data_IF_965672117215
#
_entry.id   IF_965672117215
#
_cell.length_a   1.000
_cell.length_b   1.000
_cell.length_c   1.000
_cell.angle_alpha   90.00
_cell.angle_beta   90.00
_cell.angle_gamma   90.00
#
_symmetry.space_group_name_H-M   'P 1'
#
loop_
_entity.id
_entity.type
_entity.pdbx_description
1 polymer ?
#
# COMPACT_ATOMS: atom_id res chain seq x y z
N UNK A 1 -7.33 27.33 -33.66
CA UNK A 1 -8.48 27.80 -33.59
C UNK A 1 -9.09 27.53 -33.56
N UNK A 2 -9.91 28.69 -31.80
CA UNK A 2 -10.69 28.54 -30.95
C UNK A 2 -11.91 28.06 -31.43
N UNK A 3 -12.31 27.13 -31.17
CA UNK A 3 -13.79 26.62 -31.80
C UNK A 3 -14.48 27.19 -30.74
N UNK A 4 -15.57 28.44 -31.03
CA UNK A 4 -16.47 28.88 -30.23
C UNK A 4 -17.42 28.06 -30.05
N UNK A 5 -17.68 28.31 -28.30
CA UNK A 5 -18.45 26.99 -27.70
C UNK A 5 -19.60 27.53 -28.64
N UNK A 6 -20.63 26.43 -28.35
CA UNK A 6 -22.23 26.88 -29.31
C UNK A 6 -22.86 27.39 -27.70
N UNK A 7 -23.79 28.07 -28.17
CA UNK A 7 -24.63 29.13 -27.31
C UNK A 7 -25.58 28.22 -26.32
N UNK A 8 -25.18 28.61 -25.07
CA UNK A 8 -25.62 28.19 -24.11
C UNK A 8 -27.29 27.82 -24.46
N UNK A 9 -27.97 26.70 -23.76
CA UNK A 9 -29.45 26.51 -23.88
C UNK A 9 -30.25 27.68 -23.01
N UNK A 10 -31.25 28.09 -23.85
CA UNK A 10 -32.14 29.28 -23.05
C UNK A 10 -32.12 28.87 -21.36
N UNK A 11 -32.02 29.43 -20.85
CA UNK A 11 -32.48 29.14 -19.22
C UNK A 11 -33.78 29.51 -18.43
N UNK A 12 -34.31 29.06 -18.65
CA UNK A 12 -35.81 28.97 -18.40
C UNK A 12 -36.17 29.42 -16.51
N UNK A 13 -37.01 30.47 -16.39
CA UNK A 13 -37.03 30.08 -14.69
C UNK A 13 -38.43 29.73 -14.30
N UNK A 14 -38.60 29.07 -12.78
CA UNK A 14 -39.36 28.76 -12.04
C UNK A 14 -39.33 29.42 -10.89
N UNK A 15 -40.88 29.80 -10.18
CA UNK A 15 -41.04 30.09 -8.78
C UNK A 15 -41.21 29.47 -7.84
N UNK A 16 -40.70 29.82 -6.69
CA UNK A 16 -41.23 28.99 -5.40
C UNK A 16 -42.34 29.25 -5.23
N UNK A 17 -42.88 28.42 -4.85
CA UNK A 17 -44.10 28.45 -4.04
C UNK A 17 -44.68 28.99 -2.89
N UNK A 18 -43.55 28.98 -1.73
CA UNK A 18 -43.33 29.28 -0.52
C UNK A 18 -42.66 30.70 0.04
N UNK A 19 -42.04 30.83 -0.86
CA UNK A 19 -41.21 32.46 -0.27
C UNK A 19 -41.18 33.17 -2.18
N UNK A 20 -41.76 32.94 -3.23
CA UNK A 20 -41.13 33.69 -4.30
C UNK A 20 -40.12 34.06 -5.19
N UNK A 21 -39.14 33.44 -4.87
CA UNK A 21 -37.89 33.36 -5.26
C UNK A 21 -37.95 32.60 -6.27
N UNK A 22 -37.57 33.30 -7.29
CA UNK A 22 -37.18 32.40 -8.31
C UNK A 22 -35.53 31.85 -8.99
N UNK A 23 -36.21 30.86 -9.33
CA UNK A 23 -34.78 29.33 -9.86
C UNK A 23 -34.38 29.12 -11.19
N UNK A 24 -33.41 29.58 -11.58
CA UNK A 24 -33.22 29.35 -12.99
C UNK A 24 -33.44 27.54 -13.13
N UNK A 25 -33.57 27.42 -14.10
CA UNK A 25 -34.04 25.85 -14.90
C UNK A 25 -33.59 25.55 -16.56
N UNK A 26 -32.48 24.76 -16.48
CA UNK A 26 -31.67 24.61 -17.49
C UNK A 26 -31.88 23.49 -18.49
N UNK A 27 -33.14 22.84 -18.20
CA UNK A 27 -33.37 21.36 -18.71
C UNK A 27 -34.95 21.76 -18.35
N UNK A 28 -35.95 22.94 -19.40
CA UNK A 28 -37.08 22.42 -18.97
C UNK A 28 -37.62 21.38 -19.46
N UNK A 29 -37.34 20.61 -20.62
CA UNK A 29 -37.97 19.58 -20.86
C UNK A 29 -38.29 17.88 -19.67
N UNK A 30 -36.89 17.77 -18.87
CA UNK A 30 -36.99 17.30 -18.19
C UNK A 30 -37.05 17.14 -16.62
N UNK A 31 -36.76 18.36 -15.96
CA UNK A 31 -37.06 19.13 -14.94
C UNK A 31 -38.56 19.29 -14.24
N UNK A 32 -38.70 18.41 -13.22
CA UNK A 32 -39.81 18.44 -12.55
C UNK A 32 -39.78 18.54 -10.80
N UNK A 33 -38.26 18.95 -10.31
CA UNK A 33 -38.70 18.89 -9.00
C UNK A 33 -37.34 19.66 -8.41
N UNK A 34 -37.73 20.96 -8.10
CA UNK A 34 -36.81 21.77 -7.61
C UNK A 34 -36.71 22.00 -5.72
N UNK A 35 -35.52 22.20 -5.38
CA UNK A 35 -34.97 22.72 -4.19
C UNK A 35 -34.56 24.62 -4.19
N UNK A 36 -35.41 25.03 -3.44
CA UNK A 36 -35.27 26.25 -3.03
C UNK A 36 -34.39 26.91 -2.59
N UNK A 37 -32.79 27.29 -3.02
CA UNK A 37 -32.10 27.80 -2.27
C UNK A 37 -32.02 29.07 -1.39
N UNK A 38 -32.77 30.07 -1.41
CA UNK A 38 -33.73 30.83 -0.23
C UNK A 38 -34.40 29.88 0.91
N UNK A 39 -35.38 29.74 0.69
CA UNK A 39 -36.27 28.89 1.85
C UNK A 39 -36.39 27.72 2.07
N UNK A 40 -35.41 26.55 1.06
CA UNK A 40 -35.20 25.09 1.45
C UNK A 40 -36.23 24.46 1.13
N UNK A 41 -37.47 25.00 0.45
CA UNK A 41 -38.83 24.35 -0.02
C UNK A 41 -38.33 23.51 -1.30
N UNK A 42 -38.85 22.08 -0.91
CA UNK A 42 -38.81 21.53 -2.45
C UNK A 42 -40.03 20.72 -2.81
N UNK A 43 -40.28 21.32 -3.92
CA UNK A 43 -41.39 21.76 -5.08
C UNK A 43 -41.39 20.57 -5.91
N UNK A 44 -42.70 20.97 -6.39
CA UNK A 44 -43.02 19.97 -8.04
C UNK A 44 -43.18 21.05 -8.81
N UNK A 45 -43.38 20.97 -9.77
CA UNK A 45 -43.79 22.28 -11.17
C UNK A 45 -43.62 21.86 -12.64
N UNK A 46 -43.74 22.44 -13.56
CA UNK A 46 -43.30 22.11 -14.95
C UNK A 46 -42.89 23.43 -15.44
N UNK A 47 -41.95 23.32 -15.58
CA UNK A 47 -41.15 24.96 -16.26
C UNK A 47 -42.08 25.61 -17.46
N UNK A 48 -42.39 26.76 -17.58
CA UNK A 48 -42.71 27.21 -18.95
C UNK A 48 -44.18 27.06 -18.93
N UNK A 49 -44.93 26.26 -17.96
CA UNK A 49 -46.69 25.80 -17.94
C UNK A 49 -47.29 26.76 -16.74
N UNK A 50 -48.72 27.16 -17.59
CA UNK A 50 -49.73 27.72 -16.21
C UNK A 50 -49.69 26.80 -15.04
N UNK A 51 -49.40 25.67 -15.13
CA UNK A 51 -49.01 25.01 -13.58
C UNK A 51 -48.99 25.57 -12.37
N UNK A 52 -49.85 25.57 -11.61
CA UNK A 52 -49.28 26.22 -9.97
C UNK A 52 -48.16 25.01 -9.30
N UNK A 53 -47.41 25.47 -9.11
CA UNK A 53 -46.41 24.98 -8.24
C UNK A 53 -46.62 24.27 -7.01
N UNK A 54 -46.51 23.29 -6.95
CA UNK A 54 -46.84 22.03 -5.64
C UNK A 54 -45.83 21.85 -4.51
N UNK A 55 -45.53 22.57 -3.49
CA UNK A 55 -44.92 22.33 -1.96
C UNK A 55 -45.02 21.02 -1.62
N UNK A 56 -43.48 19.94 -1.72
CA UNK A 56 -43.80 18.82 -1.21
C UNK A 56 -43.27 18.33 0.48
N UNK A 57 -42.20 19.21 0.26
CA UNK A 57 -41.40 19.27 1.42
C UNK A 57 -40.74 20.47 2.02
N UNK A 58 -40.29 21.12 3.11
CA UNK A 58 -39.19 21.65 3.76
C UNK A 58 -38.08 21.59 4.53
N UNK A 59 -36.86 21.77 4.12
CA UNK A 59 -35.86 21.55 5.26
C UNK A 59 -35.36 22.59 5.72
N UNK A 60 -35.18 22.29 7.20
CA UNK A 60 -35.38 22.99 8.50
C UNK A 60 -34.00 24.27 8.44
N UNK A 61 -32.67 23.80 7.66
CA UNK A 61 -31.44 24.50 8.49
C UNK A 61 -31.02 23.69 7.39
N UNK A 62 -30.48 24.77 6.48
CA UNK A 62 -29.16 24.71 5.54
C UNK A 62 -27.49 24.12 6.15
N UNK A 63 -27.58 22.90 5.48
CA UNK A 63 -26.17 22.15 5.78
C UNK A 63 -24.79 23.00 5.51
N UNK A 64 -24.14 23.11 6.34
CA UNK A 64 -23.08 23.77 6.01
C UNK A 64 -21.72 22.53 5.86
N UNK A 65 -20.54 22.88 5.11
CA UNK A 65 -20.66 23.15 3.83
C UNK A 65 -21.91 23.46 3.08
N UNK A 66 -22.16 24.39 2.02
CA UNK A 66 -22.88 24.01 1.23
C UNK A 66 -22.34 23.46 -0.23
N UNK A 67 -22.82 23.05 -1.09
CA UNK A 67 -22.48 23.05 -2.56
C UNK A 67 -20.88 23.24 -2.76
N UNK A 68 -19.84 22.56 -2.92
CA UNK A 68 -18.77 22.73 -3.67
C UNK A 68 -18.48 23.02 -4.44
N UNK A 69 -19.28 22.45 -5.73
CA UNK A 69 -19.17 22.56 -6.92
C UNK A 69 -20.96 23.89 -7.09
N UNK A 70 -20.16 24.94 -7.53
CA UNK A 70 -21.75 25.99 -7.75
C UNK A 70 -22.99 25.53 -8.67
N UNK A 71 -24.11 25.35 -7.89
CA UNK A 71 -25.34 24.91 -9.76
C UNK A 71 -25.01 26.06 -10.56
N UNK A 72 -25.33 25.39 -11.67
CA UNK A 72 -25.33 25.79 -12.92
C UNK A 72 -23.65 26.18 -13.36
N UNK A 73 -22.88 25.36 -12.85
CA UNK A 73 -21.61 25.36 -13.01
C UNK A 73 -21.47 24.25 -14.27
N UNK A 74 -20.54 24.82 -15.34
CA UNK A 74 -20.20 24.02 -16.18
C UNK A 74 -18.90 23.41 -16.29
N UNK A 75 -18.68 22.39 -16.84
CA UNK A 75 -17.51 21.21 -16.54
C UNK A 75 -17.26 20.11 -17.78
N UNK A 76 -16.69 19.45 -17.95
CA UNK A 76 -16.03 18.20 -18.59
C UNK A 76 -15.50 17.10 -18.09
N UNK A 77 -16.74 16.14 -17.69
CA UNK A 77 -16.53 15.07 -16.95
C UNK A 77 -17.20 13.64 -17.59
N UNK A 78 -16.14 12.85 -17.34
CA UNK A 78 -17.06 11.36 -17.53
C UNK A 78 -17.30 11.51 -19.34
N UNK A 79 -16.39 12.01 -20.16
CA UNK A 79 -16.88 12.69 -21.83
C UNK A 79 -17.41 13.35 -22.03
N UNK A 80 -18.27 13.99 -21.29
CA UNK A 80 -19.39 14.37 -21.56
C UNK A 80 -19.16 16.01 -20.56
N UNK A 81 -19.47 17.10 -21.59
CA UNK A 81 -20.37 18.45 -21.55
C UNK A 81 -20.93 18.67 -20.55
N UNK A 82 -21.03 18.90 -19.41
CA UNK A 82 -21.91 19.05 -18.45
C UNK A 82 -22.26 20.01 -17.75
N UNK A 83 -23.27 20.04 -16.67
CA UNK A 83 -23.57 21.21 -16.09
C UNK A 83 -24.36 21.04 -14.84
N UNK A 84 -23.72 21.31 -13.44
CA UNK A 84 -24.24 20.92 -12.20
C UNK A 84 -25.69 21.37 -12.25
N UNK A 85 -26.29 20.71 -11.69
CA UNK A 85 -28.17 21.02 -11.92
C UNK A 85 -28.94 21.06 -10.53
N UNK A 86 -28.55 19.77 -9.97
CA UNK A 86 -29.32 19.64 -8.24
C UNK A 86 -27.56 19.64 -7.36
N UNK A 87 -28.12 19.63 -6.50
CA UNK A 87 -27.31 19.13 -5.69
C UNK A 87 -27.99 18.36 -4.04
N UNK A 88 -27.66 18.01 -3.52
CA UNK A 88 -28.56 16.79 -1.99
C UNK A 88 -27.44 16.65 -1.06
N UNK A 89 -27.85 16.77 0.06
CA UNK A 89 -26.76 15.89 1.01
C UNK A 89 -27.77 14.86 1.66
N UNK A 90 -27.20 13.18 1.53
CA UNK A 90 -27.77 12.59 1.50
C UNK A 90 -27.42 12.21 3.50
N UNK A 91 -28.13 11.50 3.92
CA UNK A 91 -27.51 10.92 4.74
C UNK A 91 -28.22 9.23 5.14
N UNK A 92 -27.57 8.50 5.90
CA UNK A 92 -28.74 7.21 6.24
C UNK A 92 -29.52 6.99 7.01
N UNK A 93 -30.98 6.38 6.95
CA UNK A 93 -31.73 5.91 8.60
C UNK A 93 -31.41 5.36 9.64
N UNK A 94 -29.96 5.00 10.25
CA UNK A 94 -29.64 4.22 10.93
C UNK A 94 -28.77 4.68 11.68
N UNK A 95 -27.83 5.61 10.47
CA UNK A 95 -26.69 6.72 11.18
C UNK A 95 -27.03 8.42 10.83
N UNK A 96 -27.13 8.50 12.27
CA UNK A 96 -27.34 9.87 12.18
C UNK A 96 -26.22 11.10 12.01
N UNK A 97 -24.83 10.73 11.68
CA UNK A 97 -23.90 11.60 11.24
C UNK A 97 -23.12 11.32 10.30
N UNK A 98 -23.23 9.87 9.65
CA UNK A 98 -23.00 10.02 8.03
C UNK A 98 -23.89 10.88 7.29
N UNK A 99 -22.77 11.64 6.29
CA UNK A 99 -23.95 12.71 5.59
C UNK A 99 -22.50 12.65 4.21
N UNK A 100 -23.38 12.32 3.26
CA UNK A 100 -22.56 12.60 1.66
C UNK A 100 -23.52 13.70 0.75
N UNK A 101 -22.51 14.34 0.22
CA UNK A 101 -23.05 15.16 -1.08
C UNK A 101 -23.11 14.68 -2.42
N UNK A 102 -24.05 14.75 -3.22
CA UNK A 102 -24.53 14.15 -4.30
C UNK A 102 -25.01 15.48 -5.32
N UNK A 103 -24.42 15.52 -6.32
CA UNK A 103 -24.45 16.39 -7.69
C UNK A 103 -25.22 16.33 -8.44
N UNK A 104 -26.01 16.33 -9.34
CA UNK A 104 -26.48 16.10 -10.68
C UNK A 104 -26.35 16.19 -11.31
N UNK A 105 -25.77 15.86 -12.60
CA UNK A 105 -25.76 16.39 -13.38
C UNK A 105 -26.17 15.88 -14.78
N UNK A 106 -25.95 17.03 -15.71
CA UNK A 106 -26.92 17.43 -16.64
C UNK A 106 -26.19 17.48 -18.67
N UNK A 107 -26.36 16.86 -19.46
CA UNK A 107 -25.75 17.30 -20.56
C UNK A 107 -25.78 18.57 -20.63
N UNK A 108 -24.76 20.25 -20.92
CA UNK A 108 -24.80 21.27 -21.26
C UNK A 108 -24.10 21.51 -22.48
N UNK A 109 -23.99 20.34 -23.76
CA UNK A 109 -23.65 20.41 -24.67
C UNK A 109 -24.84 19.19 -25.57
N UNK A 110 -25.10 19.37 -27.24
CA UNK A 110 -25.72 17.74 -27.44
C UNK A 110 -25.17 16.80 -27.26
N UNK A 111 -25.74 15.74 -27.15
CA UNK A 111 -25.13 14.57 -26.61
C UNK A 111 -25.16 13.59 -28.02
N UNK A 112 -23.78 12.94 -28.07
CA UNK A 112 -23.85 12.09 -29.53
C UNK A 112 -24.84 11.04 -29.91
N UNK A 113 -25.71 10.41 -28.88
CA UNK A 113 -26.81 9.76 -29.29
C UNK A 113 -28.00 10.45 -28.30
N UNK A 114 -29.25 10.27 -28.57
CA UNK A 114 -30.15 10.85 -27.89
C UNK A 114 -30.63 10.62 -26.55
N UNK A 115 -29.88 9.21 -26.11
CA UNK A 115 -30.12 8.34 -24.96
C UNK A 115 -28.51 7.19 -24.73
N UNK A 116 -27.79 7.94 -24.78
CA UNK A 116 -26.30 7.26 -23.93
C UNK A 116 -25.99 6.29 -22.95
N UNK A 117 -26.23 5.07 -22.77
CA UNK A 117 -26.05 3.70 -22.72
C UNK A 117 -25.65 3.76 -21.29
N UNK A 118 -24.78 4.90 -20.21
CA UNK A 118 -23.90 4.99 -19.28
C UNK A 118 -25.39 6.42 -18.40
N UNK A 119 -25.72 7.23 -19.16
CA UNK A 119 -26.24 8.27 -18.28
C UNK A 119 -27.48 7.83 -17.41
N UNK A 120 -27.65 8.02 -16.55
CA UNK A 120 -27.58 9.75 -15.62
C UNK A 120 -26.07 9.55 -14.97
N UNK A 121 -25.50 10.83 -15.35
CA UNK A 121 -24.28 11.23 -14.43
C UNK A 121 -24.31 11.69 -13.27
N UNK A 122 -23.74 11.58 -12.17
CA UNK A 122 -23.91 12.45 -10.84
C UNK A 122 -22.45 12.18 -10.22
N UNK A 123 -22.14 12.98 -9.53
CA UNK A 123 -21.17 13.14 -8.75
C UNK A 123 -21.36 12.75 -7.00
N UNK A 124 -20.85 12.26 -6.37
CA UNK A 124 -20.90 11.85 -4.97
C UNK A 124 -19.69 12.28 -4.17
N UNK A 125 -19.52 13.06 -3.35
CA UNK A 125 -18.92 13.23 -2.26
C UNK A 125 -18.89 12.87 -0.75
N UNK A 126 -18.02 12.34 -0.15
CA UNK A 126 -17.88 11.41 1.42
C UNK A 126 -16.40 11.76 1.54
N UNK A 127 -16.17 12.48 3.15
CA UNK A 127 -14.84 12.85 3.21
C UNK A 127 -14.02 13.37 2.21
N UNK A 128 -14.05 14.54 1.84
CA UNK A 128 -12.80 14.56 0.57
C UNK A 128 -12.82 13.72 -0.60
N UNK A 129 -13.35 12.59 -0.35
CA UNK A 129 -13.18 11.47 -1.06
C UNK A 129 -14.48 11.55 -2.67
N UNK A 130 -14.18 11.70 -3.89
CA UNK A 130 -15.41 11.56 -5.43
C UNK A 130 -15.39 10.36 -6.16
N UNK A 131 -16.53 10.10 -6.56
CA UNK A 131 -17.09 8.91 -7.05
C UNK A 131 -18.21 9.80 -8.41
N UNK A 132 -17.58 9.39 -9.68
CA UNK A 132 -18.46 9.62 -10.76
C UNK A 132 -19.14 8.74 -11.04
N UNK A 133 -20.69 8.33 -10.61
CA UNK A 133 -21.43 7.69 -10.85
C UNK A 133 -22.25 7.89 -12.21
N UNK A 134 -22.32 6.71 -13.00
CA UNK A 134 -23.04 6.57 -14.13
C UNK A 134 -23.75 5.40 -14.25
N UNK A 135 -24.34 4.91 -15.01
CA UNK A 135 -25.57 3.67 -15.03
C UNK A 135 -24.48 2.43 -15.17
N UNK A 136 -24.56 1.47 -14.85
CA UNK A 136 -23.54 0.02 -14.90
C UNK A 136 -24.04 -0.83 -16.57
N UNK A 137 -22.96 -0.65 -17.17
CA UNK A 137 -23.09 -1.23 -18.35
C UNK A 137 -23.09 -3.08 -18.30
N UNK A 138 -22.93 -3.48 -16.79
CA UNK A 138 -22.79 -4.54 -16.47
C UNK A 138 -23.32 -4.83 -15.33
N UNK A 139 -23.93 -5.82 -14.48
CA UNK A 139 -24.28 -5.72 -13.28
C UNK A 139 -24.61 -7.64 -13.11
N UNK A 140 -24.56 -8.36 -11.79
CA UNK A 140 -25.04 -9.93 -12.01
C UNK A 140 -26.70 -9.77 -11.99
N UNK A 141 -26.75 -11.04 -13.20
CA UNK A 141 -27.97 -11.05 -13.27
C UNK A 141 -29.07 -11.32 -11.73
N UNK A 142 -30.38 -10.49 -11.87
CA UNK A 142 -30.87 -10.90 -10.69
C UNK A 142 -32.43 -11.40 -11.11
N UNK A 143 -32.84 -12.39 -10.42
CA UNK A 143 -34.30 -12.93 -10.50
C UNK A 143 -34.68 -11.79 -10.53
N UNK A 144 -36.71 -11.38 -11.06
CA UNK A 144 -37.62 -10.43 -11.30
C UNK A 144 -37.68 -10.11 -9.81
N UNK A 145 -38.07 -8.83 -9.52
CA UNK A 145 -37.94 -7.88 -8.34
C UNK A 145 -38.00 -8.35 -6.88
N UNK A 146 -36.32 -9.39 -6.69
CA UNK A 146 -35.40 -9.64 -5.69
C UNK A 146 -34.37 -8.82 -5.41
N UNK A 147 -33.54 -8.70 -4.29
CA UNK A 147 -32.18 -7.87 -4.35
C UNK A 147 -31.00 -8.97 -4.21
N UNK A 148 -30.32 -8.32 -4.97
CA UNK A 148 -29.15 -9.60 -4.62
C UNK A 148 -28.77 -9.69 -3.40
N UNK A 149 -28.48 -10.73 -3.01
CA UNK A 149 -28.01 -11.31 -2.06
C UNK A 149 -26.66 -11.71 -1.63
N UNK A 150 -25.62 -12.53 -2.79
CA UNK A 150 -24.63 -12.22 -2.39
C UNK A 150 -23.70 -11.26 -2.00
N UNK A 151 -22.67 -11.65 -1.35
CA UNK A 151 -21.74 -10.77 -0.72
C UNK A 151 -20.13 -10.40 -2.10
N UNK A 152 -20.50 -11.09 -3.21
CA UNK A 152 -19.61 -10.29 -3.91
C UNK A 152 -19.87 -11.04 -5.33
N UNK A 153 -19.57 -10.02 -6.66
CA UNK A 153 -19.64 -10.78 -7.94
C UNK A 153 -18.28 -10.06 -8.65
N UNK A 154 -18.47 -11.11 -9.76
CA UNK A 154 -16.65 -11.19 -10.08
C UNK A 154 -17.01 -10.73 -11.75
N UNK A 155 -17.21 -9.75 -12.18
CA UNK A 155 -17.60 -9.36 -14.17
C UNK A 155 -17.02 -10.12 -14.79
N UNK A 156 -17.34 -11.15 -15.63
CA UNK A 156 -16.96 -12.10 -16.52
C UNK A 156 -16.22 -11.25 -17.29
N UNK A 157 -16.06 -10.10 -17.99
CA UNK A 157 -15.69 -9.09 -18.90
C UNK A 157 -14.89 -8.76 -18.58
N UNK A 158 -14.42 -8.15 -17.62
CA UNK A 158 -13.32 -7.59 -17.20
C UNK A 158 -12.40 -8.12 -15.64
N UNK A 159 -12.61 -9.49 -15.23
CA UNK A 159 -12.27 -10.06 -14.16
C UNK A 159 -12.53 -9.41 -13.30
N UNK A 160 -12.72 -7.60 -12.96
CA UNK A 160 -13.12 -7.60 -11.26
C UNK A 160 -13.56 -8.33 -10.99
N UNK A 161 -13.15 -8.20 -9.25
CA UNK A 161 -13.72 -8.71 -8.00
C UNK A 161 -14.95 -7.61 -7.43
N UNK A 162 -16.19 -7.00 -7.14
CA UNK A 162 -16.46 -6.49 -6.35
C UNK A 162 -16.72 -6.92 -5.29
N UNK A 163 -16.75 -6.72 -3.63
CA UNK A 163 -16.78 -7.15 -2.48
C UNK A 163 -18.30 -6.34 -1.86
N UNK A 164 -18.88 -6.34 -1.12
CA UNK A 164 -19.92 -5.88 -0.92
C UNK A 164 -19.11 -5.17 0.72
N UNK A 165 -19.57 -3.73 0.75
CA UNK A 165 -18.63 -3.16 1.40
C UNK A 165 -19.68 -2.23 1.95
N UNK A 166 -21.13 -2.26 1.85
CA UNK A 166 -22.10 -1.37 2.70
C UNK A 166 -23.52 -1.59 2.20
N UNK A 167 -24.44 -1.79 2.90
CA UNK A 167 -25.87 -1.48 3.30
C UNK A 167 -26.55 -1.01 3.70
N UNK A 168 -27.49 0.34 3.25
CA UNK A 168 -28.28 1.33 4.09
C UNK A 168 -29.08 1.56 3.62
N UNK A 169 -30.27 2.64 3.98
CA UNK A 169 -31.47 2.97 3.46
C UNK A 169 -31.17 4.85 3.69
N UNK A 170 -30.70 4.93 2.58
CA UNK A 170 -30.63 7.23 2.40
C UNK A 170 -32.29 7.56 3.21
N UNK A 171 -31.72 8.65 3.30
CA UNK A 171 -32.24 10.09 3.90
C UNK A 171 -31.84 11.19 3.17
N UNK A 172 -32.98 11.66 3.24
CA UNK A 172 -32.38 13.37 2.32
C UNK A 172 -32.59 14.35 3.14
N UNK A 173 -31.51 15.13 2.89
CA UNK A 173 -31.22 16.03 4.59
C UNK A 173 -31.52 17.59 4.23
N UNK A 174 -30.97 17.62 2.62
CA UNK A 174 -31.00 18.99 2.22
C UNK A 174 -30.99 18.53 0.37
N UNK A 175 -32.31 19.64 -0.15
CA UNK A 175 -31.70 19.73 -1.50
C UNK A 175 -31.84 21.07 -2.14
N UNK A 176 -31.20 21.09 -3.42
CA UNK A 176 -31.28 22.72 -3.73
C UNK A 176 -30.85 22.52 -5.60
N UNK A 177 -31.31 23.76 -6.12
CA UNK A 177 -31.28 22.98 -7.67
C UNK A 177 -32.58 21.53 -8.45
N UNK A 178 -32.24 21.62 -9.61
CA UNK A 178 -33.59 21.23 -10.55
C UNK A 178 -32.92 19.35 -10.28
N UNK A 179 -34.24 18.66 -10.21
CA UNK A 179 -34.10 17.55 -10.91
C UNK A 179 -35.13 16.70 -11.59
N UNK A 180 -35.27 15.67 -11.96
CA UNK A 180 -36.23 14.96 -13.49
C UNK A 180 -36.73 13.68 -12.57
N UNK A 181 -36.58 13.68 -10.66
CA UNK A 181 -37.27 12.12 -10.43
C UNK A 181 -37.53 13.12 -8.64
N UNK A 182 -38.79 12.72 -8.03
CA UNK A 182 -38.66 13.02 -6.69
C UNK A 182 -37.33 12.41 -5.50
N UNK A 183 -36.85 13.23 -5.44
CA UNK A 183 -35.72 12.84 -4.47
C UNK A 183 -35.94 12.26 -3.11
N UNK A 184 -37.12 12.52 -2.69
CA UNK A 184 -37.86 11.91 -1.40
C UNK A 184 -38.17 10.50 -1.26
N UNK A 185 -38.48 10.15 -2.86
CA UNK A 185 -38.87 8.42 -2.61
C UNK A 185 -37.77 7.83 -2.95
N UNK A 186 -36.38 8.29 -2.97
CA UNK A 186 -35.44 7.63 -2.18
C UNK A 186 -34.96 6.60 -1.16
N UNK A 187 -35.67 7.67 -0.18
CA UNK A 187 -35.79 7.38 1.09
C UNK A 187 -36.26 5.96 1.08
N UNK A 188 -37.49 5.36 0.52
CA UNK A 188 -37.80 4.00 0.32
C UNK A 188 -36.74 2.75 -0.45
N UNK A 189 -35.41 3.59 -1.19
CA UNK A 189 -34.41 2.54 -1.24
C UNK A 189 -34.10 1.57 -0.54
N UNK A 190 -33.43 0.55 -0.36
CA UNK A 190 -32.31 -0.39 -0.19
C UNK A 190 -31.32 -0.33 -0.97
N UNK A 191 -30.25 0.10 -0.63
CA UNK A 191 -28.79 0.47 -0.82
C UNK A 191 -27.80 -0.33 -1.18
N UNK A 192 -27.12 -1.33 -2.20
CA UNK A 192 -26.03 -1.93 -1.55
C UNK A 192 -24.77 -1.76 -2.53
N UNK A 193 -23.60 -1.77 -1.54
CA UNK A 193 -22.31 -1.23 -2.44
C UNK A 193 -21.75 -2.01 -2.08
N UNK A 194 -20.22 -2.46 -3.65
CA UNK A 194 -19.47 -3.32 -3.90
C UNK A 194 -18.28 -2.49 -4.36
N UNK A 195 -16.76 -2.97 -3.77
CA UNK A 195 -16.09 -1.95 -3.97
C UNK A 195 -15.24 -3.03 -5.13
N UNK A 196 -14.74 -2.96 -5.74
CA UNK A 196 -13.14 -2.82 -6.43
C UNK A 196 -12.58 -2.15 -7.38
N UNK A 197 -11.61 -1.18 -6.40
CA UNK A 197 -11.28 -0.09 -6.24
C UNK A 197 -10.34 0.47 -7.50
N UNK A 198 -10.18 1.23 -8.69
CA UNK A 198 -11.01 2.43 -8.43
C UNK A 198 -12.77 2.30 -8.50
N UNK A 199 -13.38 1.13 -8.58
CA UNK A 199 -14.86 1.47 -9.07
C UNK A 199 -15.66 0.73 -7.51
N UNK A 200 -16.93 1.55 -7.54
CA UNK A 200 -17.49 0.85 -6.23
C UNK A 200 -19.24 0.43 -7.59
N UNK A 201 -19.55 -0.62 -7.46
CA UNK A 201 -20.63 -1.19 -8.23
C UNK A 201 -21.96 -1.13 -7.11
N UNK A 202 -22.94 0.01 -7.34
CA UNK A 202 -24.28 0.07 -6.12
C UNK A 202 -25.34 -0.25 -7.12
N UNK A 203 -26.17 -1.06 -6.50
CA UNK A 203 -27.42 -1.42 -6.59
C UNK A 203 -28.38 -0.94 -5.73
N UNK A 204 -29.50 -0.07 -5.88
CA UNK A 204 -30.75 0.57 -5.45
C UNK A 204 -31.80 -0.04 -6.15
N UNK A 205 -32.48 -1.01 -4.77
CA UNK A 205 -33.40 -1.55 -4.83
C UNK A 205 -34.77 -1.61 -3.82
N UNK A 206 -35.94 -1.07 -4.64
CA UNK A 206 -37.59 -0.70 -4.11
C UNK A 206 -38.24 -2.16 -3.84
N UNK A 207 -39.15 -2.25 -3.20
CA UNK A 207 -40.11 -3.49 -2.86
C UNK A 207 -40.89 -3.32 -4.33
N UNK A 208 -40.76 -4.78 -4.81
CA UNK A 208 -41.46 -4.97 -5.83
C UNK A 208 -41.27 -4.44 -7.37
N UNK A 209 -40.02 -4.15 -7.07
CA UNK A 209 -39.30 -3.26 -8.53
C UNK A 209 -38.25 -3.77 -8.63
N UNK A 210 -37.92 -3.63 -9.81
CA UNK A 210 -36.55 -4.22 -10.39
C UNK A 210 -35.27 -3.28 -9.80
N UNK A 211 -34.16 -3.95 -8.94
CA UNK A 211 -32.83 -2.80 -9.00
C UNK A 211 -32.22 -2.70 -10.36
N UNK A 212 -32.04 -1.50 -9.41
CA UNK A 212 -31.38 0.06 -10.66
C UNK A 212 -29.56 -0.55 -10.40
N UNK A 213 -28.92 -0.58 -11.51
CA UNK A 213 -27.38 -0.45 -11.00
C UNK A 213 -26.56 0.29 -11.64
N UNK A 214 -25.93 0.96 -10.90
CA UNK A 214 -24.76 2.19 -11.15
C UNK A 214 -23.53 1.79 -10.67
N UNK A 215 -22.64 2.42 -11.75
CA UNK A 215 -21.26 1.91 -11.95
C UNK A 215 -20.21 3.38 -11.11
N UNK A 216 -19.74 3.41 -9.78
CA UNK A 216 -18.97 4.37 -9.69
C UNK A 216 -17.61 4.61 -10.32
N UNK A 217 -16.87 5.84 -10.33
CA UNK A 217 -15.27 5.39 -10.82
C UNK A 217 -14.95 6.50 -9.75
N UNK A 218 -14.21 6.19 -8.97
CA UNK A 218 -13.18 6.98 -7.97
C UNK A 218 -12.40 8.31 -8.76
N UNK A 219 -12.39 9.42 -8.64
CA UNK A 219 -11.74 10.42 -8.85
C UNK A 219 -11.00 11.23 -7.68
N UNK A 220 -10.13 11.56 -8.28
CA UNK A 220 -8.68 12.47 -7.57
C UNK A 220 -9.69 13.62 -7.70
N UNK A 221 -9.67 14.73 -6.14
CA UNK A 221 -10.11 16.26 -6.46
C UNK A 221 -9.46 16.88 -7.37
N UNK A 222 -8.25 17.15 -7.54
CA UNK A 222 -7.61 17.40 -8.61
C UNK A 222 -8.33 17.22 -9.84
N UNK A 223 -8.74 16.04 -10.58
CA UNK A 223 -9.44 15.65 -11.65
C UNK A 223 -11.08 16.87 -11.51
N UNK A 224 -11.75 16.19 -10.27
CA UNK A 224 -12.78 17.37 -10.12
C UNK A 224 -12.93 19.14 -10.45
N UNK A 225 -11.73 19.65 -9.56
CA UNK A 225 -11.19 20.60 -9.53
C UNK A 225 -11.13 21.29 -10.85
N UNK A 226 -10.17 20.62 -11.72
CA UNK A 226 -9.66 21.12 -12.74
C UNK A 226 -11.20 20.65 -13.88
N UNK A 227 -12.02 19.81 -14.04
CA UNK A 227 -13.00 19.92 -14.94
C UNK A 227 -14.00 20.60 -14.85
N UNK A 228 -14.25 21.31 -13.64
CA UNK A 228 -15.04 22.61 -13.17
C UNK A 228 -14.54 23.87 -13.06
N UNK A 229 -13.28 23.97 -13.08
CA UNK A 229 -12.55 25.13 -13.27
C UNK A 229 -12.24 26.20 -11.88
N UNK A 230 -12.50 25.58 -10.78
CA UNK A 230 -12.39 25.55 -9.24
C UNK A 230 -11.37 25.32 -8.50
N UNK A 231 -10.74 25.99 -7.79
CA UNK A 231 -9.99 25.41 -6.81
C UNK A 231 -9.70 24.58 -6.02
N UNK A 232 -8.57 24.31 -6.09
CA UNK A 232 -8.42 22.69 -5.45
C UNK A 232 -8.68 22.44 -4.02
N UNK A 233 -8.27 23.70 -2.72
CA UNK A 233 -8.56 24.00 -1.74
C UNK A 233 -10.22 24.85 -1.24
N UNK A 234 -10.72 24.54 -2.76
CA UNK A 234 -12.26 24.63 -2.59
C UNK A 234 -13.19 23.49 -2.49
N UNK A 235 -12.47 22.68 -2.51
CA UNK A 235 -13.05 21.16 -2.57
C UNK A 235 -12.77 20.85 -0.75
N UNK A 236 -12.93 19.60 -0.90
CA UNK A 236 -13.26 19.41 0.92
C UNK A 236 -11.84 18.46 1.22
N UNK A 237 -11.18 18.91 1.79
CA UNK A 237 -10.07 17.78 1.95
C UNK A 237 -10.30 16.03 2.70
N UNK A 238 -9.38 15.48 1.95
CA UNK A 238 -9.87 13.69 2.14
C UNK A 238 -9.42 13.36 3.55
N UNK A 239 -10.35 12.62 4.32
CA UNK A 239 -10.30 12.03 5.61
C UNK A 239 -10.58 10.36 5.39
N UNK A 240 -9.70 9.80 6.10
CA UNK A 240 -9.63 8.38 6.52
C UNK A 240 -9.50 7.96 4.93
N UNK A 241 -9.92 7.02 4.37
CA UNK A 241 -9.69 6.18 2.96
C UNK A 241 -11.15 6.03 2.40
N UNK A 242 -11.37 6.53 0.94
CA UNK A 242 -12.72 5.84 0.58
C UNK A 242 -13.23 5.20 0.20
N UNK A 243 -14.10 4.03 0.39
CA UNK A 243 -14.46 2.98 -0.26
C UNK A 243 -14.66 2.40 -1.61
N UNK A 244 -13.60 3.66 -2.71
CA UNK A 244 -13.36 2.61 -3.74
C UNK A 244 -11.82 3.66 -4.02
N UNK A 245 -11.26 3.80 -2.77
CA UNK A 245 -9.89 5.08 -3.52
C UNK A 245 -8.88 3.09 -3.21
N UNK A 246 -8.31 3.60 -4.59
CA UNK A 246 -7.23 3.20 -5.32
C UNK A 246 -6.13 2.52 -4.23
N UNK A 247 -5.52 1.75 -3.75
CA UNK A 247 -4.37 1.63 -2.95
C UNK A 247 -3.17 2.32 -3.34
N UNK A 248 -2.12 2.80 -2.77
CA UNK A 248 -1.15 3.86 -2.90
C UNK A 248 0.19 3.20 -3.28
N UNK A 249 -0.03 1.79 -4.06
CA UNK A 249 1.45 1.05 -4.13
C UNK A 249 0.67 0.22 -5.76
N UNK A 250 0.73 1.09 -6.52
CA UNK A 250 -0.19 0.67 -7.55
C UNK A 250 1.45 0.06 -8.05
N UNK A 251 0.99 -1.42 -8.99
CA UNK A 251 1.82 -2.50 -9.62
C UNK A 251 1.79 -3.13 -8.91
N UNK A 252 1.51 -3.16 -7.26
CA UNK A 252 1.79 -4.31 -5.98
C UNK A 252 2.08 -5.85 -6.90
N UNK A 253 1.17 -6.18 -7.64
CA UNK A 253 1.44 -8.18 -8.12
C UNK A 253 2.37 -8.03 -8.88
N UNK A 254 3.24 -7.05 -9.55
CA UNK A 254 4.24 -6.70 -10.47
C UNK A 254 5.41 -6.95 -9.61
N UNK A 255 5.24 -6.24 -8.51
CA UNK A 255 6.56 -5.56 -7.38
C UNK A 255 6.84 -6.79 -6.72
N UNK A 256 5.60 -7.66 -6.40
CA UNK A 256 5.83 -9.21 -5.36
C UNK A 256 6.27 -10.41 -6.31
N UNK A 257 5.92 -10.47 -7.79
CA UNK A 257 6.32 -10.97 -8.55
C UNK A 257 8.07 -10.87 -8.87
N UNK A 258 8.19 -9.95 -8.98
CA UNK A 258 9.79 -9.27 -9.13
C UNK A 258 10.48 -9.15 -8.08
N UNK A 259 10.22 -8.76 -6.84
CA UNK A 259 10.79 -9.61 -5.61
C UNK A 259 11.51 -11.19 -5.29
N UNK A 260 9.96 -11.66 -5.76
CA UNK A 260 10.34 -12.85 -5.56
C UNK A 260 11.10 -13.83 -6.70
N UNK A 261 11.06 -13.51 -7.94
CA UNK A 261 11.79 -13.52 -9.00
C UNK A 261 13.65 -13.49 -8.75
N UNK A 262 13.33 -12.24 -8.03
CA UNK A 262 15.03 -11.69 -7.89
C UNK A 262 15.45 -12.10 -6.32
N UNK A 263 14.72 -12.63 -5.52
CA UNK A 263 15.15 -13.51 -4.28
C UNK A 263 15.50 -15.03 -4.95
N UNK A 264 14.65 -15.64 -5.53
CA UNK A 264 15.01 -17.14 -6.40
C UNK A 264 16.32 -17.09 -6.82
N UNK A 265 16.16 -15.80 -7.65
CA UNK A 265 17.74 -15.88 -8.80
C UNK A 265 18.93 -15.69 -7.84
N UNK A 266 18.94 -14.45 -6.94
CA UNK A 266 20.23 -14.42 -5.88
C UNK A 266 20.11 -16.19 -4.92
N UNK A 267 19.14 -16.80 -4.46
CA UNK A 267 19.35 -17.64 -3.90
C UNK A 267 20.28 -19.29 -4.74
N UNK A 268 19.54 -19.22 -5.99
CA UNK A 268 20.55 -19.77 -7.58
C UNK A 268 21.82 -19.82 -7.64
N UNK A 269 22.45 -18.15 -7.85
CA UNK A 269 23.63 -17.79 -7.60
C UNK A 269 24.09 -18.40 -6.46
N UNK A 270 23.60 -17.68 -5.21
CA UNK A 270 24.12 -18.24 -4.08
C UNK A 270 25.00 -19.54 -4.19
N UNK A 271 23.81 -21.09 -4.53
CA UNK A 271 24.17 -22.15 -4.56
C UNK A 271 24.96 -23.00 -5.86
N UNK A 272 24.71 -22.31 -7.10
CA UNK A 272 25.87 -22.11 -8.26
C UNK A 272 27.15 -21.90 -7.46
N UNK A 273 27.01 -20.44 -7.01
CA UNK A 273 29.16 -20.33 -6.15
C UNK A 273 29.06 -21.22 -5.59
N UNK A 274 28.22 -21.77 -4.80
CA UNK A 274 28.91 -22.70 -3.09
C UNK A 274 29.11 -24.11 -4.30
N UNK A 275 28.63 -24.68 -5.16
CA UNK A 275 28.82 -25.85 -6.00
C UNK A 275 30.26 -25.73 -6.84
N UNK A 276 30.53 -24.68 -7.32
CA UNK A 276 31.71 -24.13 -7.94
C UNK A 276 32.81 -24.13 -7.29
N UNK A 277 32.39 -23.27 -5.78
CA UNK A 277 33.53 -23.06 -4.97
C UNK A 277 33.40 -23.56 -3.64
N UNK A 278 33.22 -24.65 -3.84
CA UNK A 278 33.31 -26.22 -2.33
C UNK A 278 34.38 -25.39 -1.20
N UNK A 279 33.68 -25.35 -0.34
CA UNK A 279 34.47 -25.52 0.83
C UNK A 279 35.54 -26.59 0.92
N UNK A 280 37.11 -26.10 1.15
CA UNK A 280 37.77 -27.36 1.35
C UNK A 280 39.18 -27.00 2.52
N UNK A 281 38.85 -27.97 3.57
CA UNK A 281 39.41 -28.23 4.71
C UNK A 281 40.53 -28.37 4.49
N UNK A 282 41.61 -27.29 5.34
CA UNK A 282 43.11 -28.18 4.97
C UNK A 282 43.26 -28.85 6.51
N UNK A 283 44.17 -29.89 6.66
CA UNK A 283 44.35 -30.75 7.04
C UNK A 283 45.11 -29.92 8.47
N UNK A 284 44.53 -30.21 10.05
CA UNK A 284 44.17 -29.32 10.90
C UNK A 284 45.85 -29.56 11.18
N UNK A 285 46.29 -28.36 11.99
CA UNK A 285 47.52 -28.59 12.58
C UNK A 285 48.17 -28.08 13.86
N UNK A 286 48.75 -29.42 14.84
CA UNK A 286 48.69 -28.82 16.34
C UNK A 286 49.76 -28.44 16.46
N UNK A 287 49.62 -27.61 17.81
CA UNK A 287 51.25 -26.72 18.01
C UNK A 287 51.68 -26.87 19.43
N UNK A 288 52.67 -26.72 19.97
CA UNK A 288 52.44 -26.86 21.32
C UNK A 288 52.98 -25.20 22.19
N UNK A 289 52.46 -24.39 22.42
CA UNK A 289 53.04 -23.21 22.89
C UNK A 289 53.46 -23.16 24.11
N UNK A 290 55.04 -22.79 24.38
CA UNK A 290 55.49 -23.23 26.30
C UNK A 290 55.52 -21.29 26.46
N UNK A 291 55.67 -20.64 28.00
CA UNK A 291 55.83 -19.64 27.51
C UNK A 291 57.24 -19.09 28.30
N UNK A 292 57.47 -18.18 27.61
CA UNK A 292 58.75 -17.57 27.14
C UNK A 292 59.42 -17.33 28.16
N UNK A 293 60.86 -18.03 28.31
CA UNK A 293 61.69 -17.95 29.59
C UNK A 293 62.34 -16.96 29.77
N UNK A 294 63.02 -16.54 30.46
CA UNK A 294 63.28 -14.76 31.13
C UNK A 294 64.65 -14.34 30.19
N UNK A 295 64.77 -15.13 28.81
CA UNK A 295 65.63 -14.49 28.16
C UNK A 295 65.04 -15.09 26.54
N UNK A 296 64.06 -15.04 25.84
CA UNK A 296 63.37 -15.63 25.06
C UNK A 296 62.49 -14.96 24.28
N UNK A 297 62.89 -14.62 22.67
CA UNK A 297 61.82 -13.96 22.04
C UNK A 297 60.68 -14.75 22.03
N UNK A 298 59.38 -14.03 21.37
CA UNK A 298 58.02 -14.21 21.21
C UNK A 298 58.18 -15.69 20.33
N UNK A 299 57.70 -16.75 20.83
CA UNK A 299 57.77 -17.96 20.00
C UNK A 299 57.12 -17.94 18.68
N UNK A 300 57.37 -18.07 17.63
CA UNK A 300 57.12 -18.27 16.42
C UNK A 300 57.13 -19.59 15.68
N UNK A 301 55.87 -19.66 15.23
CA UNK A 301 55.16 -21.40 14.79
C UNK A 301 54.69 -21.22 13.79
N UNK A 302 55.26 -21.69 12.73
CA UNK A 302 55.03 -21.64 11.47
C UNK A 302 54.06 -23.17 10.93
N UNK A 303 53.10 -22.62 10.56
CA UNK A 303 52.46 -23.94 9.51
C UNK A 303 52.74 -24.44 8.19
N UNK A 304 52.62 -25.37 7.70
CA UNK A 304 52.60 -26.32 6.75
C UNK A 304 52.13 -25.37 5.59
N UNK A 305 53.10 -25.20 4.35
CA UNK A 305 52.60 -24.36 3.21
C UNK A 305 51.22 -24.77 2.65
N UNK A 306 50.11 -24.12 2.04
CA UNK A 306 49.01 -24.37 1.14
C UNK A 306 49.25 -23.65 -0.25
N UNK A 307 48.58 -23.77 -0.98
CA UNK A 307 48.16 -23.34 -2.66
C UNK A 307 47.12 -22.93 -2.41
N UNK A 308 46.67 -21.61 -2.98
CA UNK A 308 45.19 -21.13 -3.07
C UNK A 308 45.51 -20.78 -4.90
N UNK A 309 44.45 -22.12 -5.40
CA UNK A 309 44.61 -21.92 -6.83
C UNK A 309 43.74 -20.55 -7.68
N UNK A 310 43.11 -19.68 -7.17
CA UNK A 310 42.33 -18.75 -7.01
C UNK A 310 42.36 -17.51 -5.93
N UNK A 311 41.55 -16.30 -5.99
CA UNK A 311 41.72 -15.60 -4.72
C UNK A 311 40.08 -15.85 -4.30
N UNK A 312 40.32 -16.24 -3.25
CA UNK A 312 39.52 -16.76 -2.49
C UNK A 312 39.31 -16.25 -0.85
N UNK A 313 38.36 -16.46 -0.02
CA UNK A 313 38.35 -16.35 1.38
C UNK A 313 38.52 -17.40 2.21
N UNK A 314 39.09 -17.22 3.03
CA UNK A 314 39.87 -18.15 4.57
C UNK A 314 39.04 -17.74 5.80
N UNK A 315 38.31 -18.76 6.01
CA UNK A 315 37.97 -18.80 7.72
C UNK A 315 39.21 -20.00 8.77
N UNK A 316 39.68 -19.16 9.18
CA UNK A 316 40.54 -19.48 10.19
C UNK A 316 40.18 -19.58 11.40
N UNK A 317 39.93 -20.80 11.97
CA UNK A 317 40.01 -20.98 13.24
C UNK A 317 41.20 -21.74 14.67
N UNK A 318 40.90 -20.70 15.48
CA UNK A 318 42.15 -20.79 15.99
C UNK A 318 41.77 -21.58 17.29
N UNK A 319 41.93 -23.24 17.96
CA UNK A 319 41.57 -23.51 19.48
C UNK A 319 42.36 -23.90 20.20
N UNK A 320 42.15 -23.58 21.44
CA UNK A 320 42.90 -23.61 23.03
C UNK A 320 42.34 -24.88 23.68
N UNK A 321 42.24 -26.23 23.03
CA UNK A 321 41.73 -27.15 23.41
C UNK A 321 41.69 -27.12 25.50
N UNK A 322 43.09 -27.14 25.89
CA UNK A 322 43.72 -27.35 27.44
C UNK A 322 43.46 -25.79 28.09
N UNK A 323 42.98 -25.14 27.31
CA UNK A 323 43.31 -23.65 28.18
C UNK A 323 41.64 -23.52 29.35
N UNK A 324 42.38 -23.40 30.54
CA UNK A 324 41.90 -23.56 31.58
C UNK A 324 42.59 -22.04 32.73
N UNK A 325 40.94 -21.40 33.11
CA UNK A 325 41.69 -20.08 33.74
C UNK A 325 42.59 -19.10 33.47
N UNK A 326 43.50 -19.22 32.35
CA UNK A 326 44.23 -18.55 31.59
C UNK A 326 43.49 -17.97 30.40
N UNK A 327 44.28 -17.02 29.14
CA UNK A 327 44.01 -16.77 28.40
C UNK A 327 45.48 -17.06 27.26
N UNK A 328 45.23 -16.57 26.05
CA UNK A 328 46.63 -16.86 25.09
C UNK A 328 45.86 -16.64 23.91
N UNK A 329 46.94 -15.07 23.52
CA UNK A 329 46.70 -14.25 22.38
C UNK A 329 47.33 -14.60 21.12
N UNK A 330 46.84 -14.84 20.07
CA UNK A 330 47.89 -15.52 19.10
C UNK A 330 47.52 -14.68 18.06
N UNK A 331 48.48 -13.29 17.68
CA UNK A 331 48.72 -12.46 16.76
C UNK A 331 49.00 -13.78 15.12
N UNK A 332 48.88 -13.94 14.16
CA UNK A 332 48.48 -14.62 13.18
C UNK A 332 48.78 -14.33 11.84
N UNK A 333 50.08 -14.09 11.08
CA UNK A 333 50.42 -13.52 9.61
C UNK A 333 50.27 -14.57 8.63
N UNK A 334 49.48 -14.74 7.63
CA UNK A 334 49.33 -15.00 6.29
C UNK A 334 50.19 -14.67 5.89
N UNK A 335 51.52 -15.60 4.95
CA UNK A 335 52.55 -14.81 4.54
C UNK A 335 52.63 -15.70 2.88
N UNK A 336 53.12 -14.82 2.03
CA UNK A 336 52.45 -15.42 0.27
C UNK A 336 54.13 -15.73 0.31
N UNK A 337 54.57 -16.59 -0.07
CA UNK A 337 56.21 -16.87 -0.07
C UNK A 337 56.55 -16.73 -1.15
N UNK A 338 55.84 -15.98 -2.53
CA UNK A 338 56.82 -15.50 -3.39
C UNK A 338 56.44 -13.99 -3.46
N UNK A 339 55.76 -13.22 -3.19
CA UNK A 339 56.02 -11.79 -2.92
C UNK A 339 56.09 -11.09 -1.25
N UNK A 340 56.15 -12.24 -0.31
CA UNK A 340 56.51 -11.39 0.86
C UNK A 340 55.04 -10.37 1.82
N UNK A 341 53.72 -10.84 0.80
CA UNK A 341 52.65 -9.98 1.25
C UNK A 341 52.68 -10.78 2.85
N UNK A 342 52.09 -10.00 4.13
CA UNK A 342 51.51 -10.47 4.81
C UNK A 342 49.78 -10.60 4.92
N UNK A 343 48.92 -10.75 5.64
CA UNK A 343 47.80 -10.72 6.06
C UNK A 343 47.47 -10.61 7.55
N UNK A 344 47.49 -9.95 8.56
CA UNK A 344 47.80 -10.06 9.56
C UNK A 344 46.27 -10.07 10.57
N UNK A 345 46.15 -10.81 11.72
CA UNK A 345 44.71 -10.60 12.30
C UNK A 345 45.44 -11.02 14.20
N UNK A 346 45.12 -10.94 15.08
CA UNK A 346 45.00 -11.01 16.08
C UNK A 346 43.69 -11.59 17.14
N UNK A 347 44.10 -12.56 17.55
CA UNK A 347 42.62 -13.49 18.31
C UNK A 347 43.28 -13.52 19.77
N UNK A 348 42.45 -13.19 20.57
CA UNK A 348 42.45 -13.71 22.22
C UNK A 348 41.74 -15.15 22.36
N UNK A 349 41.78 -16.06 22.92
CA UNK A 349 41.68 -17.28 23.50
C UNK A 349 41.62 -17.21 25.14
N UNK A 350 40.26 -17.19 25.36
CA UNK A 350 40.31 -17.28 26.80
C UNK A 350 39.07 -17.99 27.70
N UNK A 351 39.37 -18.57 29.33
CA UNK A 351 38.47 -19.79 29.18
C UNK A 351 38.73 -20.11 30.86
N UNK A 352 37.98 -19.22 31.60
CA UNK A 352 37.84 -19.21 33.01
C UNK A 352 36.49 -20.16 33.56
N UNK A 353 36.67 -20.93 34.78
CA UNK A 353 35.65 -21.77 35.63
C UNK A 353 36.08 -21.70 36.69
N UNK A 354 34.77 -21.74 37.80
CA UNK A 354 34.89 -21.32 39.14
C UNK A 354 34.15 -21.93 39.79
N UNK A 355 34.05 -22.13 41.30
CA UNK A 355 32.66 -21.80 42.24
C UNK A 355 32.73 -20.97 43.35
N UNK A 356 31.77 -20.13 42.92
CA UNK A 356 31.33 -19.30 44.04
C UNK A 356 29.99 -19.17 44.58
N UNK A 357 29.79 -19.12 45.82
CA UNK A 357 29.00 -19.14 46.98
C UNK A 357 28.12 -20.52 46.31
N UNK A 358 28.67 -21.74 46.18
CA UNK A 358 28.34 -22.89 45.72
C UNK A 358 28.09 -22.83 44.11
N UNK A 359 27.94 -22.43 43.21
CA UNK A 359 27.89 -22.01 42.33
C UNK A 359 28.37 -22.43 41.00
N UNK A 360 28.37 -23.28 40.19
CA UNK A 360 29.60 -23.08 39.49
C UNK A 360 28.96 -22.37 38.12
N UNK A 361 30.19 -21.45 37.93
CA UNK A 361 30.53 -20.86 36.71
C UNK A 361 31.48 -21.15 35.63
N UNK A 362 31.18 -20.78 34.10
CA UNK A 362 32.35 -20.73 33.29
C UNK A 362 32.21 -19.44 32.45
N UNK A 363 33.14 -18.54 31.82
CA UNK A 363 33.40 -17.23 30.99
C UNK A 363 34.52 -17.80 29.97
N UNK A 364 34.02 -17.04 29.08
CA UNK A 364 35.14 -17.18 27.95
C UNK A 364 34.77 -18.33 26.67
N UNK A 365 35.76 -18.45 26.03
CA UNK A 365 35.98 -19.53 24.78
C UNK A 365 37.29 -19.80 24.27
N UNK A 366 37.43 -20.56 24.27
CA UNK A 366 38.60 -22.02 23.90
C UNK A 366 38.78 -21.59 22.47
N UNK A 367 37.99 -21.06 21.73
CA UNK A 367 37.71 -20.86 19.95
C UNK A 367 37.98 -19.86 19.71
N UNK A 368 38.82 -19.12 18.85
CA UNK A 368 38.38 -18.03 18.40
C UNK A 368 38.90 -17.94 16.72
N UNK A 369 37.41 -17.22 15.77
CA UNK A 369 37.40 -17.30 14.04
C UNK A 369 38.13 -16.09 13.68
N UNK A 370 38.85 -15.95 12.20
CA UNK A 370 38.90 -15.21 11.83
C UNK A 370 38.80 -15.12 10.61
N UNK A 371 38.19 -14.31 9.71
CA UNK A 371 38.05 -14.62 8.22
C UNK A 371 38.47 -13.13 7.21
N UNK A 372 39.66 -13.95 6.42
CA UNK A 372 40.42 -13.11 5.43
C UNK A 372 39.68 -13.04 4.27
N UNK A 373 38.87 -12.13 3.69
CA UNK A 373 38.27 -12.05 2.65
C UNK A 373 39.31 -11.35 1.23
N UNK A 374 38.99 -11.92 0.29
CA UNK A 374 39.53 -12.05 -1.05
C UNK A 374 41.16 -12.26 -0.98
N UNK A 375 41.53 -13.11 -0.58
CA UNK A 375 42.89 -13.63 -0.39
C UNK A 375 43.55 -14.18 -2.00
N UNK A 376 44.27 -13.01 -2.55
CA UNK A 376 44.87 -13.81 -3.62
C UNK A 376 45.20 -15.20 -4.06
N UNK A 377 44.91 -15.86 -5.54
CA UNK A 377 46.13 -17.16 -5.57
C UNK A 377 47.42 -17.05 -5.53
N UNK A 378 47.72 -18.03 -4.74
CA UNK A 378 49.58 -18.09 -4.58
C UNK A 378 49.83 -19.19 -3.17
N UNK A 379 51.18 -19.44 -3.22
CA UNK A 379 51.68 -20.21 -2.07
C UNK A 379 51.97 -19.30 -0.65
N UNK A 380 51.32 -19.85 0.67
CA UNK A 380 50.81 -19.42 1.61
C UNK A 380 51.99 -20.47 2.87
N UNK A 381 51.65 -19.53 4.26
CA UNK A 381 51.83 -20.32 5.32
C UNK A 381 51.54 -19.26 6.29
N UNK A 382 51.13 -19.89 7.59
CA UNK A 382 50.42 -19.19 8.62
C UNK A 382 52.27 -18.85 9.36
N UNK A 383 52.66 -17.48 9.97
CA UNK A 383 53.32 -17.12 11.10
C UNK A 383 52.56 -17.02 12.00
N UNK A 384 52.43 -18.12 13.49
CA UNK A 384 51.86 -17.57 14.72
C UNK A 384 52.72 -17.24 15.94
N UNK A 385 52.07 -16.15 16.24
CA UNK A 385 53.32 -15.15 17.22
C UNK A 385 52.26 -15.56 18.74
N UNK A 386 52.21 -16.52 19.52
CA UNK A 386 51.41 -16.85 20.49
C UNK A 386 52.00 -15.88 21.89
N UNK A 387 51.41 -15.42 22.68
CA UNK A 387 51.04 -15.12 23.77
C UNK A 387 51.06 -15.64 24.80
N UNK A 388 50.86 -15.88 26.00
CA UNK A 388 50.60 -16.49 27.31
C UNK A 388 50.52 -15.77 28.27
N UNK A 389 49.27 -15.80 29.26
CA UNK A 389 49.03 -15.41 30.21
C UNK A 389 50.76 -15.68 31.42
N UNK A 390 50.81 -15.18 31.91
CA UNK A 390 52.34 -15.38 33.15
C UNK A 390 51.99 -16.41 33.88
N UNK A 391 52.92 -17.31 33.85
CA UNK A 391 52.40 -18.48 35.09
C UNK A 391 51.73 -19.38 34.25
N UNK A 392 51.02 -19.49 33.20
CA UNK A 392 50.22 -20.47 32.63
C UNK A 392 51.51 -21.83 31.74
N UNK A 393 51.05 -22.81 32.27
CA UNK A 393 51.38 -24.36 31.51
C UNK A 393 51.40 -23.90 29.96
N UNK A 394 52.62 -25.24 29.30
CA UNK A 394 52.05 -25.37 27.85
C UNK A 394 50.67 -25.73 27.62
N UNK A 395 50.38 -25.13 26.16
CA UNK A 395 48.87 -25.02 26.41
C UNK A 395 49.89 -25.65 24.51
N UNK A 396 47.71 -26.44 24.11
CA UNK A 396 48.03 -26.77 22.51
C UNK A 396 46.93 -25.76 21.80
N UNK A 397 47.67 -25.31 20.91
CA UNK A 397 46.94 -24.77 19.81
C UNK A 397 46.81 -24.97 18.69
N UNK A 398 45.51 -25.46 18.16
CA UNK A 398 45.02 -26.06 16.98
C UNK A 398 44.65 -25.09 16.06
N UNK A 399 45.40 -25.44 15.17
CA UNK A 399 44.87 -24.35 13.44
C UNK A 399 44.11 -25.32 12.59
N UNK A 400 42.57 -24.58 12.51
CA UNK A 400 41.91 -25.10 11.05
C UNK A 400 41.77 -23.72 10.22
N UNK A 401 41.76 -24.70 9.04
CA UNK A 401 41.49 -23.37 7.73
C UNK A 401 40.74 -23.99 7.16
N UNK A 402 39.76 -23.26 6.57
CA UNK A 402 38.95 -23.32 5.73
C UNK A 402 39.31 -22.56 4.61
N UNK A 403 39.48 -22.92 3.38
CA UNK A 403 40.04 -22.47 2.39
C UNK A 403 38.15 -22.23 1.45
N UNK A 404 38.30 -21.29 0.67
CA UNK A 404 36.81 -21.17 -0.57
C UNK A 404 35.21 -20.71 1.15
N UNK A 405 35.48 -20.55 1.79
CA UNK A 405 34.53 -20.46 3.26
C UNK A 405 33.49 -19.26 2.77
N UNK A 406 32.55 -19.50 2.68
CA UNK A 406 31.02 -18.99 2.07
C UNK A 406 30.86 -17.87 3.28
N UNK A 407 30.92 -16.85 2.34
CA UNK A 407 30.36 -15.24 3.33
C UNK A 407 29.08 -15.27 3.35
N UNK A 408 28.19 -15.68 4.14
CA UNK A 408 27.12 -16.01 4.38
C UNK A 408 26.52 -14.29 4.70
N UNK A 409 26.89 -13.59 5.59
CA UNK A 409 26.68 -12.31 6.20
C UNK A 409 26.30 -11.34 4.47
N UNK A 410 26.97 -11.35 3.72
CA UNK A 410 26.68 -10.80 2.19
C UNK A 410 25.39 -11.62 1.77
N UNK A 411 25.16 -12.47 2.00
CA UNK A 411 23.51 -12.96 1.03
C UNK A 411 22.76 -12.72 1.93
N UNK A 412 22.78 -12.88 3.48
CA UNK A 412 21.59 -12.82 4.20
C UNK A 412 21.38 -10.85 4.30
N UNK A 413 22.62 -10.09 4.36
CA UNK A 413 22.00 -8.54 4.26
C UNK A 413 21.43 -8.40 3.10
N UNK A 414 21.83 -9.28 1.85
CA UNK A 414 21.48 -8.75 0.48
C UNK A 414 19.82 -9.23 0.25
N UNK A 415 19.75 -10.35 1.01
CA UNK A 415 18.48 -11.21 0.84
C UNK A 415 17.30 -10.09 1.73
N UNK A 416 17.60 -9.93 3.05
CA UNK A 416 17.09 -8.87 4.00
C UNK A 416 16.70 -7.46 3.50
N UNK A 417 17.63 -6.68 2.81
CA UNK A 417 17.39 -5.64 2.11
C UNK A 417 16.16 -6.08 0.71
N UNK A 418 16.42 -6.84 0.19
CA UNK A 418 15.67 -7.32 -1.28
C UNK A 418 13.95 -7.63 -0.32
N UNK A 419 13.98 -8.59 0.41
CA UNK A 419 12.65 -8.35 1.00
C UNK A 419 11.91 -7.48 1.91
N UNK A 420 13.03 -6.59 2.61
CA UNK A 420 12.42 -5.79 2.88
C UNK A 420 10.80 -4.53 2.29
N UNK A 421 11.44 -4.40 1.04
CA UNK A 421 10.63 -3.80 0.16
C UNK A 421 9.47 -3.87 0.22
N UNK A 422 8.99 -5.32 -0.35
CA UNK A 422 7.38 -6.48 -0.44
C UNK A 422 7.08 -5.80 1.19
N UNK A 423 7.87 -6.34 2.54
CA UNK A 423 7.45 -6.38 3.67
C UNK A 423 6.82 -5.23 3.87
N UNK A 424 7.42 -3.94 3.71
CA UNK A 424 6.94 -2.48 4.17
C UNK A 424 5.88 -2.41 3.25
N UNK A 425 5.96 -2.66 1.70
CA UNK A 425 4.57 -2.65 0.65
C UNK A 425 3.48 -3.03 0.98
N UNK A 426 3.77 -4.63 1.38
CA UNK A 426 2.57 -5.44 1.63
C UNK A 426 2.08 -4.41 3.36
N UNK A 427 2.64 -4.55 4.12
CA UNK A 427 2.46 -3.77 5.14
C UNK A 427 1.62 -2.76 5.30
N UNK A 428 2.15 -1.61 4.22
CA UNK A 428 1.11 -0.23 4.08
C UNK A 428 0.07 -0.69 3.36
N UNK A 429 0.31 -1.08 2.46
CA UNK A 429 -1.10 -2.02 1.78
C UNK A 429 -2.25 -2.61 2.73
N UNK A 430 -1.87 -3.06 3.61
CA UNK A 430 -2.75 -3.92 4.59
C UNK A 430 -3.26 -3.13 5.51
N UNK A 431 -2.55 -2.06 5.96
CA UNK A 431 -2.99 -1.19 6.85
C UNK A 431 -4.10 -0.09 5.85
N UNK A 432 -3.64 -0.01 4.65
CA UNK A 432 -4.69 1.22 3.73
C UNK A 432 -5.96 0.05 3.49
N UNK A 433 -6.05 -1.01 3.38
CA UNK A 433 -7.23 -2.13 2.87
C UNK A 433 -7.71 -1.81 4.65
N UNK A 434 -7.08 -2.41 5.71
CA UNK A 434 -7.73 -2.25 6.64
C UNK A 434 -8.86 -0.54 7.18
N UNK A 435 -8.22 0.48 6.85
CA UNK A 435 -8.68 1.35 7.07
C UNK A 435 -9.81 2.06 5.95
N UNK A 436 -9.61 1.18 4.74
CA UNK A 436 -11.08 1.29 4.10
C UNK A 436 -11.90 1.03 4.31
N UNK A 437 -12.00 -0.49 5.09
CA UNK A 437 -13.10 -1.58 5.51
C UNK A 437 -13.78 -1.22 7.06
N UNK A 438 -12.94 0.08 7.61
CA UNK A 438 -13.36 0.04 8.69
C UNK A 438 -14.65 0.67 9.00
N UNK A 439 -14.86 1.51 8.08
CA UNK A 439 -16.62 1.85 8.05
C UNK A 439 -17.70 0.78 7.64
N UNK A 440 -16.98 -0.26 7.19
CA UNK A 440 -18.05 -1.30 6.40
C UNK A 440 -18.33 -2.29 7.94
N UNK A 441 -19.77 -2.37 7.58
CA UNK A 441 -20.40 -3.66 8.55
C UNK A 441 -20.00 -5.09 7.81
N UNK A 442 -19.12 -4.99 6.59
CA UNK A 442 -18.98 -6.16 5.71
C UNK A 442 -16.84 -6.42 5.96
N UNK A 443 -16.66 -5.86 6.59
CA UNK A 443 -15.22 -5.79 6.53
C UNK A 443 -14.82 -7.49 6.40
N UNK A 444 -13.69 -8.08 5.99
CA UNK A 444 -12.71 -9.11 5.70
C UNK A 444 -11.68 -8.96 6.78
N UNK A 445 -11.30 -7.83 7.69
CA UNK A 445 -10.49 -8.11 8.47
C UNK A 445 -10.34 -8.19 10.06
#
# INVERSE_FOLDING_TARGET
MSEALPPAASTSWVVCPQCAAQLPCHDPARSRYFGCFECRSFFRTIPAATTTAHRLYGFKKALLPGPSLPLGATGVLGGYHCRVTGYQVRGEKQDRVAEWREYQLRPAAPLPSPEPADLPLQLAEYQGHWLLIRRAPRFPGIRSGKPYREKSWRDPTTGRHYQLWHRYQPLVRDALGEFDWNILEDEKLTIQEFTAPPYLLSSEHKPDERSTWYLAEYLEPAEVAAAFGVAPRELPDRVGVGAAQPAPVPGWPQLQRLALVTLVLLSLAQAVLLGLHQPEQLPQEDFSVAEAGPAATTQMLTSKPFTLSRATALHVTLTAPSLTNHWVEVTASLVNEQTGRGYEFTRSLEFYQGVEDGYAWTEGDRSADALLAAVPAGRYHFNLYPSLDSGAGPTELRLDTEINSPLWSNYFVVLGALALVPLLGGWRRRGFEQDRWANSDFSPF
#
